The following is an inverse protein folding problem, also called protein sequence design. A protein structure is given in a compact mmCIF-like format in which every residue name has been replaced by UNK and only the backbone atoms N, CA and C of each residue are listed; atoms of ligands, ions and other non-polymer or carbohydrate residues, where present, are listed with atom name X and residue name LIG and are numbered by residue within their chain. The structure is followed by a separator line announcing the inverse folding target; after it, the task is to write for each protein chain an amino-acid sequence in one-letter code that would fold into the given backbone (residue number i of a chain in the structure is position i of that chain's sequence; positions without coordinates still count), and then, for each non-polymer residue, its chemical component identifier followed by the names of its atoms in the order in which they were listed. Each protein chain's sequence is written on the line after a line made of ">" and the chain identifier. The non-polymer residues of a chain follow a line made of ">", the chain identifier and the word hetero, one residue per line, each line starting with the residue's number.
data_IF_765515957876
#
_entry.id   IF_765515957876
#
_cell.length_a   1.000
_cell.length_b   1.000
_cell.length_c   1.000
_cell.angle_alpha   90.00
_cell.angle_beta   90.00
_cell.angle_gamma   90.00
#
_symmetry.space_group_name_H-M   'P 1'
#
loop_
_entity.id
_entity.type
_entity.pdbx_description
1 polymer ?
#
# COMPACT_ATOMS: atom_id res chain seq x y z
N UNK A 1 -11.93 36.30 20.27
CA UNK A 1 -12.98 37.46 19.23
C UNK A 1 -13.35 36.36 18.24
N UNK A 2 -15.24 36.41 18.06
CA UNK A 2 -15.83 35.85 17.55
C UNK A 2 -15.40 35.78 15.88
N UNK A 3 -15.11 35.11 15.25
CA UNK A 3 -14.92 35.11 13.78
C UNK A 3 -16.18 35.24 13.40
N UNK A 4 -16.40 36.23 12.28
CA UNK A 4 -17.28 36.84 11.55
C UNK A 4 -17.53 35.73 10.39
N UNK A 5 -19.17 35.50 10.06
CA UNK A 5 -19.43 34.87 8.50
C UNK A 5 -18.06 35.09 7.64
N UNK A 6 -18.25 36.21 6.96
CA UNK A 6 -17.25 37.06 6.15
C UNK A 6 -15.69 36.29 6.22
N UNK A 7 -14.89 36.62 7.29
CA UNK A 7 -13.67 35.93 7.69
C UNK A 7 -13.76 34.45 7.35
N UNK A 8 -14.79 33.89 8.18
CA UNK A 8 -14.77 32.43 8.29
C UNK A 8 -14.69 31.61 6.58
N UNK A 9 -15.64 32.10 5.63
CA UNK A 9 -15.59 32.12 4.24
C UNK A 9 -14.13 32.27 3.56
N UNK A 10 -13.78 33.62 3.87
CA UNK A 10 -12.46 33.80 3.51
C UNK A 10 -11.03 32.77 3.87
N UNK A 11 -11.63 32.38 5.18
CA UNK A 11 -10.59 31.29 5.34
C UNK A 11 -10.48 29.84 4.85
N UNK A 12 -11.72 29.64 4.47
CA UNK A 12 -12.00 28.25 3.57
C UNK A 12 -11.70 28.54 2.46
N UNK A 13 -11.74 29.37 1.29
CA UNK A 13 -11.60 29.70 0.05
C UNK A 13 -9.85 29.81 0.09
N UNK A 14 -9.48 30.48 0.99
CA UNK A 14 -7.96 30.45 1.22
C UNK A 14 -7.04 29.05 1.73
N UNK A 15 -7.63 27.95 2.34
CA UNK A 15 -7.40 26.66 3.09
C UNK A 15 -7.73 25.76 1.28
N UNK A 16 -8.92 25.65 0.65
CA UNK A 16 -9.10 25.44 -0.44
C UNK A 16 -8.05 25.29 -1.62
N UNK A 17 -7.50 26.65 -1.89
CA UNK A 17 -6.12 27.05 -2.50
C UNK A 17 -5.36 26.31 -2.15
N UNK A 18 -4.78 26.62 -0.96
CA UNK A 18 -3.60 25.89 -0.21
C UNK A 18 -3.54 24.54 -0.62
N UNK A 19 -4.69 23.62 -0.77
CA UNK A 19 -4.85 22.06 -0.97
C UNK A 19 -4.68 21.28 -2.28
N UNK A 20 -5.30 22.52 -3.03
CA UNK A 20 -5.45 22.62 -4.67
C UNK A 20 -3.05 22.74 -5.11
N UNK A 21 -3.22 24.15 -5.02
CA UNK A 21 -1.85 24.32 -5.01
C UNK A 21 -0.49 23.14 -4.50
N UNK A 22 -0.58 22.50 -3.15
CA UNK A 22 0.17 21.68 -2.37
C UNK A 22 -0.03 20.49 -3.72
N UNK A 23 -1.12 20.15 -3.73
CA UNK A 23 -1.48 18.93 -4.67
C UNK A 23 -1.05 19.02 -6.04
N UNK A 24 -0.94 20.22 -6.62
CA UNK A 24 -0.69 19.84 -7.95
C UNK A 24 0.76 20.25 -8.31
N UNK A 25 1.46 20.96 -6.75
CA UNK A 25 3.01 20.59 -6.84
C UNK A 25 3.52 19.32 -6.46
N UNK A 26 2.90 18.57 -6.00
CA UNK A 26 3.26 17.16 -5.97
C UNK A 26 3.10 16.71 -7.41
N UNK A 27 1.73 16.56 -8.05
CA UNK A 27 1.25 15.85 -8.86
C UNK A 27 2.56 16.65 -9.94
N UNK A 28 2.92 17.64 -10.31
CA UNK A 28 4.38 18.07 -10.87
C UNK A 28 5.26 17.88 -10.42
N UNK A 29 5.89 17.18 -9.62
CA UNK A 29 6.86 16.52 -9.14
C UNK A 29 6.75 14.98 -9.60
N UNK A 30 5.96 14.44 -9.42
CA UNK A 30 5.58 12.86 -10.03
C UNK A 30 5.66 12.86 -11.07
N UNK A 31 5.63 13.40 -12.29
CA UNK A 31 5.16 13.50 -13.64
C UNK A 31 7.07 14.32 -14.03
N UNK A 32 7.17 15.03 -13.31
CA UNK A 32 9.17 15.43 -13.56
C UNK A 32 9.66 14.21 -13.76
N UNK A 33 9.56 13.72 -12.30
CA UNK A 33 10.58 12.07 -12.20
C UNK A 33 10.07 11.40 -13.23
N UNK A 34 9.07 11.28 -13.35
CA UNK A 34 8.83 9.73 -14.54
C UNK A 34 9.50 10.47 -15.82
N UNK A 35 9.04 11.39 -16.26
CA UNK A 35 9.55 11.39 -17.13
C UNK A 35 11.78 11.97 -17.22
N UNK A 36 11.75 12.09 -16.28
CA UNK A 36 13.17 11.92 -15.79
C UNK A 36 13.62 10.31 -15.83
N UNK A 37 12.96 9.60 -15.84
CA UNK A 37 13.03 7.87 -15.45
C UNK A 37 13.78 7.84 -14.21
N UNK A 38 13.64 8.55 -12.83
CA UNK A 38 13.86 8.41 -11.91
C UNK A 38 13.61 8.22 -10.97
N UNK A 39 13.79 8.60 -9.53
CA UNK A 39 13.05 7.64 -8.43
C UNK A 39 11.12 8.27 -8.28
N UNK A 40 10.70 7.51 -8.85
CA UNK A 40 9.45 8.41 -8.65
C UNK A 40 8.44 7.48 -8.21
N UNK A 41 9.30 6.40 -7.68
CA UNK A 41 8.37 5.71 -6.56
C UNK A 41 8.29 6.77 -5.11
N UNK A 42 9.28 7.55 -5.01
CA UNK A 42 9.30 8.53 -3.74
C UNK A 42 8.41 9.46 -4.06
N UNK A 43 8.39 10.26 -5.27
CA UNK A 43 6.97 11.10 -5.59
C UNK A 43 5.75 10.40 -5.90
N UNK A 44 5.31 9.68 -5.87
CA UNK A 44 4.28 8.78 -5.62
C UNK A 44 3.50 8.26 -4.43
N UNK A 45 4.72 8.23 -2.93
CA UNK A 45 4.67 7.83 -2.30
C UNK A 45 4.40 9.38 -0.89
N UNK A 46 4.99 10.34 -1.57
CA UNK A 46 4.90 11.90 -0.71
C UNK A 46 3.60 11.89 -1.26
N UNK A 47 2.91 11.85 -2.68
CA UNK A 47 1.24 12.50 -3.43
C UNK A 47 0.59 11.25 -2.80
N UNK A 48 0.62 10.48 -2.42
CA UNK A 48 -0.29 9.38 -1.92
C UNK A 48 -0.25 10.08 0.01
N UNK A 49 0.40 9.98 0.43
CA UNK A 49 0.64 10.75 1.68
C UNK A 49 0.20 11.88 2.01
N UNK A 50 0.64 12.80 1.16
CA UNK A 50 -0.66 14.15 1.68
C UNK A 50 -2.08 13.89 0.91
N UNK A 51 -2.40 13.09 0.28
CA UNK A 51 -4.09 12.80 -0.34
C UNK A 51 -4.72 12.52 0.50
N UNK A 52 -4.20 11.14 2.05
CA UNK A 52 -4.40 10.63 2.96
C UNK A 52 -3.97 11.25 4.26
N UNK A 53 -3.28 12.30 4.44
CA UNK A 53 -3.07 13.23 5.70
C UNK A 53 -4.15 14.37 5.54
N UNK A 54 -3.81 14.96 4.42
CA UNK A 54 -5.10 16.49 3.82
C UNK A 54 -6.23 16.68 3.22
N UNK A 55 -6.05 15.28 1.95
CA UNK A 55 -7.59 15.97 1.69
C UNK A 55 -8.33 15.08 1.72
N UNK A 56 -8.19 13.76 2.24
CA UNK A 56 -9.25 12.58 2.58
C UNK A 56 -9.93 13.18 3.95
N UNK A 57 -8.97 13.59 4.48
CA UNK A 57 -9.70 14.01 6.05
C UNK A 57 -10.42 15.37 5.91
N UNK A 58 -9.87 16.15 5.19
CA UNK A 58 -10.97 17.49 4.55
C UNK A 58 -12.33 17.15 4.03
N UNK A 59 -12.24 16.45 3.22
CA UNK A 59 -13.57 15.50 2.27
C UNK A 59 -14.45 15.07 3.90
N UNK A 60 -13.87 14.31 4.67
CA UNK A 60 -14.51 14.04 5.13
C UNK A 60 -14.88 14.71 6.91
N UNK A 61 -14.23 15.94 7.48
CA UNK A 61 -14.65 16.70 7.45
C UNK A 61 -16.16 17.61 6.89
N UNK A 62 -16.30 17.87 5.60
CA UNK A 62 -17.15 18.85 5.26
C UNK A 62 -18.29 17.83 5.08
N UNK A 63 -18.38 16.21 4.88
CA UNK A 63 -19.45 15.38 4.76
C UNK A 63 -20.18 15.49 6.10
N UNK A 64 -19.27 15.47 6.82
CA UNK A 64 -20.16 15.62 8.65
C UNK A 64 -20.27 16.66 9.19
N UNK A 65 -20.62 17.68 8.22
CA UNK A 65 -20.70 19.33 8.42
C UNK A 65 -21.63 19.81 7.35
N UNK A 66 -20.64 20.42 6.60
CA UNK A 66 -21.26 21.50 5.36
C UNK A 66 -22.03 20.74 4.56
N UNK A 67 -21.74 19.66 4.26
CA UNK A 67 -22.95 18.56 3.37
C UNK A 67 -24.18 18.32 4.24
N UNK A 68 -23.79 17.70 5.32
CA UNK A 68 -25.37 17.54 6.30
C UNK A 68 -26.01 19.00 6.30
N UNK A 69 -25.34 19.97 6.79
CA UNK A 69 -26.25 20.90 6.36
C UNK A 69 -26.74 21.50 5.00
N UNK A 70 -26.16 20.90 3.84
CA UNK A 70 -26.92 21.10 2.67
C UNK A 70 -27.39 20.14 2.14
N UNK A 71 -27.65 18.87 2.75
CA UNK A 71 -28.08 18.01 2.37
C UNK A 71 -29.88 17.89 1.81
N UNK A 72 -30.47 19.19 2.56
CA UNK A 72 -32.29 19.43 1.89
C UNK A 72 -32.23 20.39 1.47
N UNK A 73 -33.28 20.35 0.23
CA UNK A 73 -33.50 21.37 -0.47
C UNK A 73 -32.50 21.53 -2.06
N UNK A 74 -32.87 22.48 -2.27
CA UNK A 74 -31.90 22.70 -3.48
C UNK A 74 -31.09 22.31 -4.12
N UNK A 75 -29.56 22.26 -3.13
CA UNK A 75 -28.57 21.79 -2.89
C UNK A 75 -28.18 20.00 -2.81
N UNK A 76 -29.67 19.34 -2.39
CA UNK A 76 -29.58 18.25 -2.12
C UNK A 76 -28.78 17.25 -3.44
N UNK A 77 -28.85 17.32 -4.83
CA UNK A 77 -28.26 17.35 -5.98
C UNK A 77 -27.40 16.92 -5.99
N UNK A 78 -26.63 18.55 -5.85
CA UNK A 78 -25.08 18.60 -5.77
C UNK A 78 -24.42 18.18 -4.62
N UNK A 79 -25.00 17.95 -3.34
CA UNK A 79 -24.23 17.19 -2.36
C UNK A 79 -24.01 15.54 -2.76
N UNK A 80 -25.61 15.21 -3.40
CA UNK A 80 -25.03 14.03 -3.23
C UNK A 80 -23.82 13.82 -5.10
N UNK A 81 -23.78 14.82 -5.43
CA UNK A 81 -22.99 14.50 -6.52
C UNK A 81 -21.40 14.56 -5.91
N UNK A 82 -21.05 15.81 -4.98
CA UNK A 82 -20.15 16.06 -4.05
C UNK A 82 -19.43 14.09 -3.29
N UNK A 83 -20.66 13.92 -2.56
CA UNK A 83 -19.95 12.23 -1.84
C UNK A 83 -19.56 11.32 -2.26
N UNK A 84 -20.38 11.30 -4.38
CA UNK A 84 -19.35 10.65 -5.65
C UNK A 84 -18.50 10.86 -5.89
N UNK A 85 -17.93 12.15 -5.80
CA UNK A 85 -16.51 12.63 -6.22
C UNK A 85 -15.87 12.18 -5.16
N UNK A 86 -16.20 12.42 -3.54
CA UNK A 86 -15.15 11.78 -2.80
C UNK A 86 -14.90 10.59 -2.94
N UNK A 87 -16.00 9.48 -3.32
CA UNK A 87 -15.60 8.34 -3.63
C UNK A 87 -14.57 7.78 -4.67
N UNK A 88 -15.18 8.98 -5.90
CA UNK A 88 -14.18 8.85 -7.21
C UNK A 88 -12.62 9.34 -6.52
N UNK A 89 -12.14 10.19 -5.98
CA UNK A 89 -11.19 10.78 -5.57
C UNK A 89 -10.44 9.42 -4.63
N UNK A 90 -11.25 8.91 -3.50
CA UNK A 90 -10.75 7.60 -2.89
C UNK A 90 -10.10 6.26 -3.82
N UNK A 91 -11.19 5.79 -4.15
CA UNK A 91 -10.52 5.05 -5.91
C UNK A 91 -9.58 5.30 -6.72
N UNK A 92 -9.84 6.74 -6.90
CA UNK A 92 -8.15 7.38 -7.53
C UNK A 92 -7.12 7.36 -6.78
N UNK A 93 -7.15 7.46 -5.53
CA UNK A 93 -5.95 7.41 -4.82
C UNK A 93 -5.42 6.15 -4.50
N UNK A 94 -6.37 5.10 -4.51
CA UNK A 94 -5.95 3.61 -4.73
C UNK A 94 -5.29 3.07 -5.60
N UNK A 95 -5.54 3.69 -7.06
CA UNK A 95 -5.04 3.34 -8.19
C UNK A 95 -3.81 4.16 -8.40
N UNK A 96 -3.60 5.03 -7.71
CA UNK A 96 -2.27 6.17 -7.88
C UNK A 96 -1.10 4.93 -7.04
N UNK A 97 -1.61 4.56 -5.60
CA UNK A 97 -0.68 3.95 -4.62
C UNK A 97 -0.41 2.29 -4.78
N UNK A 98 -1.28 1.68 -6.12
CA UNK A 98 -0.99 0.41 -7.02
C UNK A 98 -0.61 0.67 -7.99
N UNK A 99 -0.59 1.44 -8.59
CA UNK A 99 0.46 1.43 -9.76
C UNK A 99 1.41 0.87 -10.42
N UNK A 100 0.73 0.22 -11.48
CA UNK A 100 2.18 -0.64 -11.55
C UNK A 100 3.46 -0.11 -12.49
N UNK A 101 3.34 1.07 -13.05
CA UNK A 101 4.74 1.59 -13.42
C UNK A 101 4.29 3.65 -13.23
N UNK A 102 5.15 3.99 -13.32
CA UNK A 102 5.47 5.96 -13.30
C UNK A 102 4.40 6.25 -14.36
N UNK A 103 4.11 5.84 -15.32
CA UNK A 103 2.86 6.26 -16.34
C UNK A 103 1.94 6.01 -15.84
N UNK A 104 1.04 5.32 -15.14
CA UNK A 104 0.24 4.88 -14.51
C UNK A 104 0.18 5.31 -12.98
N UNK A 105 1.11 5.71 -12.67
CA UNK A 105 0.95 6.77 -11.19
C UNK A 105 0.70 8.11 -11.72
N UNK A 106 1.52 8.56 -12.58
CA UNK A 106 1.06 9.91 -13.66
C UNK A 106 -0.33 10.39 -13.62
N UNK A 107 -0.55 9.41 -14.84
CA UNK A 107 -2.30 9.54 -15.45
C UNK A 107 -3.13 9.73 -14.00
N UNK A 108 -3.00 8.66 -13.11
CA UNK A 108 -3.41 8.94 -11.97
C UNK A 108 -3.84 10.12 -10.88
N UNK A 109 -2.35 10.58 -11.18
CA UNK A 109 -2.26 11.56 -10.36
C UNK A 109 -2.92 13.14 -10.94
N UNK A 110 -2.81 13.24 -12.14
CA UNK A 110 -3.26 14.30 -12.90
C UNK A 110 -4.82 14.07 -13.43
N UNK A 111 -5.50 12.94 -13.38
CA UNK A 111 -6.91 12.71 -12.86
C UNK A 111 -7.19 13.30 -11.33
N UNK A 112 -6.67 12.68 -10.47
CA UNK A 112 -6.93 13.19 -8.97
C UNK A 112 -6.79 14.79 -9.19
N UNK A 113 -5.73 15.41 -9.73
CA UNK A 113 -5.98 17.05 -9.65
C UNK A 113 -6.51 17.88 -10.43
N UNK A 114 -7.12 16.88 -11.23
CA UNK A 114 -8.64 17.81 -12.05
C UNK A 114 -9.57 17.54 -11.57
N UNK A 115 -10.08 16.51 -11.13
CA UNK A 115 -11.00 16.29 -10.02
C UNK A 115 -11.08 16.92 -8.63
N UNK A 116 -10.43 16.97 -8.65
CA UNK A 116 -10.18 18.04 -6.74
C UNK A 116 -10.40 19.37 -7.44
N UNK A 117 -9.77 19.86 -8.45
CA UNK A 117 -10.11 21.54 -8.87
C UNK A 117 -11.66 21.61 -9.27
N UNK A 118 -12.18 21.05 -9.74
CA UNK A 118 -13.32 20.75 -10.27
C UNK A 118 -14.43 20.40 -9.05
N UNK A 119 -13.72 19.95 -8.37
CA UNK A 119 -14.52 19.49 -6.68
C UNK A 119 -14.52 20.88 -6.01
N UNK A 120 -13.42 20.79 -5.69
CA UNK A 120 -13.46 22.32 -5.00
C UNK A 120 -14.17 23.79 -5.59
N UNK A 121 -13.50 23.94 -7.16
CA UNK A 121 -14.63 24.83 -7.72
C UNK A 121 -16.50 24.66 -7.15
N UNK A 122 -16.74 23.76 -7.36
CA UNK A 122 -18.29 23.34 -6.98
C UNK A 122 -18.80 23.77 -5.45
N UNK A 123 -17.69 23.47 -4.54
CA UNK A 123 -17.80 23.62 -3.07
C UNK A 123 -17.58 25.37 -3.19
N UNK A 124 -16.93 25.88 -3.30
CA UNK A 124 -16.63 27.89 -3.82
C UNK A 124 -17.60 28.54 -4.29
N UNK A 125 -17.88 27.94 -5.08
CA UNK A 125 -19.07 28.83 -6.50
C UNK A 125 -20.78 28.39 -6.16
N UNK A 126 -20.63 27.28 -5.38
CA UNK A 126 -22.28 26.75 -5.59
C UNK A 126 -22.17 26.64 -4.28
N UNK A 127 -22.05 25.61 -2.96
CA UNK A 127 -22.25 25.35 -2.02
C UNK A 127 -22.11 26.10 -0.80
N UNK A 128 -20.76 27.04 -0.70
CA UNK A 128 -20.68 27.46 0.29
C UNK A 128 -21.43 29.18 -0.25
N UNK A 129 -21.94 29.81 -1.26
CA UNK A 129 -21.95 31.14 -0.74
C UNK A 129 -23.42 30.73 -0.83
N UNK A 130 -24.09 29.20 -1.06
CA UNK A 130 -25.84 29.34 -1.20
C UNK A 130 -26.08 28.90 0.76
N UNK A 131 -25.14 28.37 1.21
CA UNK A 131 -25.23 28.02 2.57
C UNK A 131 -24.82 29.16 3.27
N UNK A 132 -24.11 30.05 2.97
CA UNK A 132 -23.70 31.60 3.48
C UNK A 132 -25.05 32.46 3.47
N UNK A 133 -26.08 32.19 2.49
CA UNK A 133 -27.20 33.50 2.30
C UNK A 133 -28.43 33.10 2.94
N UNK A 134 -28.09 31.48 3.66
CA UNK A 134 -29.32 30.92 4.37
C UNK A 134 -29.43 31.61 6.45
N UNK A 135 -30.59 32.18 6.19
CA UNK A 135 -30.62 32.71 7.77
C UNK A 135 -31.20 31.44 8.53
N UNK A 136 -31.54 30.11 8.04
CA UNK A 136 -31.15 29.47 9.18
C UNK A 136 -29.75 28.36 9.43
N UNK A 137 -29.11 28.66 8.97
CA UNK A 137 -27.63 28.21 8.78
C UNK A 137 -26.30 29.07 9.45
N UNK A 138 -25.79 29.03 10.57
CA UNK A 138 -24.40 29.54 10.64
C UNK A 138 -23.18 29.00 10.34
N UNK A 139 -22.78 29.89 9.17
CA UNK A 139 -21.60 28.90 8.40
C UNK A 139 -20.86 29.05 9.10
N UNK A 140 -20.49 29.97 9.88
CA UNK A 140 -19.29 30.29 10.90
C UNK A 140 -19.33 29.05 11.31
N UNK A 141 -20.39 28.93 12.48
CA UNK A 141 -20.15 27.72 13.58
C UNK A 141 -19.78 26.26 12.73
N UNK A 142 -20.43 25.78 11.74
CA UNK A 142 -19.91 24.83 10.47
C UNK A 142 -18.66 24.94 10.68
N UNK A 143 -17.67 25.92 9.69
CA UNK A 143 -16.60 26.07 9.19
C UNK A 143 -15.66 25.74 10.39
N UNK A 144 -15.85 26.28 11.33
CA UNK A 144 -15.83 26.28 12.45
C UNK A 144 -15.46 24.49 13.69
N UNK A 145 -16.43 23.87 13.25
CA UNK A 145 -16.38 22.81 13.73
C UNK A 145 -16.13 21.55 12.74
N UNK A 146 -15.79 22.08 11.39
CA UNK A 146 -15.11 20.93 10.59
C UNK A 146 -13.69 21.36 10.89
N UNK A 147 -12.97 22.49 11.71
CA UNK A 147 -11.59 22.74 11.49
C UNK A 147 -11.20 21.83 12.99
N UNK A 148 -12.28 21.74 14.07
CA UNK A 148 -12.10 21.25 15.25
C UNK A 148 -11.96 19.66 14.95
N UNK A 149 -13.07 19.09 14.16
CA UNK A 149 -13.06 17.73 13.89
C UNK A 149 -11.51 17.57 13.88
N UNK A 150 -11.44 18.10 12.06
CA UNK A 150 -9.92 18.24 11.75
C UNK A 150 -8.54 17.78 12.37
N UNK A 151 -8.58 18.86 13.69
CA UNK A 151 -7.11 18.93 14.60
C UNK A 151 -7.45 17.47 15.74
N UNK A 152 -8.79 17.42 15.75
CA UNK A 152 -9.13 16.05 16.91
C UNK A 152 -8.83 14.75 15.94
N UNK A 153 -8.88 14.52 14.59
CA UNK A 153 -8.70 13.76 13.90
C UNK A 153 -6.65 13.01 13.68
N UNK A 154 -6.19 14.66 13.95
CA UNK A 154 -4.75 14.60 13.86
C UNK A 154 -4.10 14.51 14.84
N UNK A 155 -4.75 14.82 16.35
CA UNK A 155 -4.69 14.53 17.23
C UNK A 155 -4.46 12.87 17.65
N UNK A 156 -5.60 12.50 17.35
CA UNK A 156 -5.91 10.87 17.22
C UNK A 156 -5.46 10.08 16.84
N UNK A 157 -4.62 10.40 15.61
CA UNK A 157 -3.65 9.30 14.50
C UNK A 157 -2.61 9.45 15.60
N UNK A 158 -2.18 8.50 16.46
CA UNK A 158 -0.99 8.34 17.39
C UNK A 158 0.00 8.93 16.10
N UNK A 159 0.79 9.39 16.82
CA UNK A 159 2.03 10.16 16.25
C UNK A 159 2.85 9.46 17.24
N UNK A 160 3.18 7.62 16.67
CA UNK A 160 3.92 6.67 17.44
C UNK A 160 5.22 7.01 18.21
N UNK A 161 5.23 7.49 19.28
CA UNK A 161 6.61 7.18 20.21
C UNK A 161 7.41 6.23 19.50
N UNK A 162 8.28 6.87 18.66
CA UNK A 162 9.35 6.21 17.78
C UNK A 162 10.33 6.23 19.28
N UNK A 163 10.46 5.50 19.99
CA UNK A 163 11.99 4.36 20.30
C UNK A 163 11.89 3.31 19.76
N UNK A 164 12.63 3.56 18.42
CA UNK A 164 13.66 2.32 18.03
C UNK A 164 12.79 1.01 17.67
N UNK A 165 11.42 1.13 17.28
CA UNK A 165 11.00 0.16 16.39
C UNK A 165 11.58 -0.50 15.42
N UNK A 166 11.82 -0.64 14.43
CA UNK A 166 12.14 -1.34 12.80
C UNK A 166 11.04 -1.63 12.11
N UNK A 167 10.68 -0.81 11.82
CA UNK A 167 9.33 -0.37 10.73
C UNK A 167 8.79 -1.73 10.39
N UNK A 168 10.46 -2.27 9.27
CA UNK A 168 10.11 -3.07 8.53
C UNK A 168 10.40 -4.80 8.72
N UNK A 169 11.06 -4.54 9.88
CA UNK A 169 10.31 -5.68 11.03
C UNK A 169 9.15 -5.96 11.81
N UNK A 170 8.39 -5.00 11.96
CA UNK A 170 6.97 -4.96 12.62
C UNK A 170 6.42 -5.51 11.34
N UNK A 171 6.31 -4.49 10.03
CA UNK A 171 5.05 -4.95 8.97
C UNK A 171 5.47 -6.44 8.57
N UNK A 172 6.96 -6.71 8.48
CA UNK A 172 6.79 -8.22 8.38
C UNK A 172 6.43 -9.20 9.09
N UNK A 173 6.28 -8.73 10.46
CA UNK A 173 5.84 -9.81 11.74
C UNK A 173 4.12 -9.86 11.56
N UNK A 174 3.87 -8.49 11.36
CA UNK A 174 2.32 -9.24 10.68
C UNK A 174 1.96 -9.22 9.85
N UNK A 175 2.81 -9.59 8.58
CA UNK A 175 2.75 -10.20 7.48
C UNK A 175 3.07 -12.08 7.56
N UNK A 176 3.87 -12.49 8.44
CA UNK A 176 4.08 -13.52 8.69
C UNK A 176 3.02 -14.11 9.71
N UNK A 177 2.28 -13.01 10.64
CA UNK A 177 1.22 -13.51 11.45
C UNK A 177 -0.21 -14.14 10.60
N UNK A 178 -0.11 -13.27 9.48
CA UNK A 178 -1.43 -13.42 8.12
C UNK A 178 -1.13 -14.49 7.60
N UNK A 179 -0.05 -14.52 7.05
CA UNK A 179 0.58 -15.97 6.71
C UNK A 179 0.13 -17.48 7.24
N UNK A 180 0.46 -17.16 8.65
CA UNK A 180 0.24 -18.48 9.43
C UNK A 180 -1.34 -18.46 9.46
N UNK A 181 -2.07 -17.27 9.38
CA UNK A 181 -3.81 -17.23 9.73
C UNK A 181 -4.21 -18.18 8.06
N UNK A 182 -3.78 -17.65 7.41
CA UNK A 182 -4.52 -18.49 5.86
C UNK A 182 -4.11 -19.72 5.75
N UNK A 183 -2.57 -20.07 6.20
CA UNK A 183 -2.50 -21.63 6.29
C UNK A 183 -3.38 -22.51 7.06
N UNK A 184 -3.91 -22.21 8.84
CA UNK A 184 -4.79 -22.54 9.43
C UNK A 184 -6.06 -22.64 8.49
N UNK A 185 -6.13 -21.57 8.15
CA UNK A 185 -7.49 -21.67 7.52
C UNK A 185 -7.66 -22.42 5.96
N UNK A 186 -6.86 -23.43 5.73
CA UNK A 186 -6.43 -24.53 4.51
C UNK A 186 -5.96 -23.53 3.39
N UNK A 187 -5.47 -22.55 3.08
CA UNK A 187 -5.21 -21.93 2.14
C UNK A 187 -3.26 -21.80 2.69
N UNK A 188 -2.69 -22.80 2.92
CA UNK A 188 -1.02 -23.42 3.03
C UNK A 188 -0.36 -22.40 1.75
N UNK A 189 -0.50 -23.18 0.81
CA UNK A 189 0.11 -23.10 -0.58
C UNK A 189 0.07 -21.53 -0.73
N UNK A 190 -1.29 -20.90 -0.95
CA UNK A 190 -0.87 -19.23 -0.96
C UNK A 190 -0.16 -18.19 0.19
N UNK A 191 -0.30 -19.17 1.33
CA UNK A 191 0.34 -18.62 2.36
C UNK A 191 1.94 -18.51 2.16
N UNK A 192 2.45 -19.39 1.71
CA UNK A 192 3.79 -19.81 1.54
C UNK A 192 4.03 -19.36 0.15
N UNK A 193 3.64 -18.92 -0.66
CA UNK A 193 4.14 -17.80 -2.03
C UNK A 193 4.10 -16.68 -1.34
N UNK A 194 3.24 -16.22 -0.54
CA UNK A 194 3.32 -14.93 -0.25
C UNK A 194 4.34 -14.49 0.66
N UNK A 195 4.81 -15.24 1.49
CA UNK A 195 5.61 -15.38 2.14
C UNK A 195 6.96 -15.33 1.36
N UNK A 196 6.99 -16.47 0.83
CA UNK A 196 8.25 -16.26 -0.08
C UNK A 196 8.68 -15.17 -0.99
N UNK A 197 7.43 -14.52 -1.54
CA UNK A 197 7.30 -13.30 -2.10
C UNK A 197 8.11 -12.21 -1.09
N UNK A 198 7.84 -12.18 0.06
CA UNK A 198 8.80 -11.08 1.04
C UNK A 198 9.86 -11.80 1.29
N UNK A 199 10.34 -13.13 1.28
CA UNK A 199 12.05 -13.42 1.40
C UNK A 199 12.74 -12.89 -0.16
N UNK A 200 11.95 -12.79 -1.15
CA UNK A 200 12.37 -12.56 -2.77
C UNK A 200 12.93 -11.17 -2.25
N UNK A 201 11.64 -9.80 -1.68
CA UNK A 201 12.22 -8.72 -1.70
C UNK A 201 13.12 -8.47 -0.79
N UNK A 202 13.04 -8.87 0.19
CA UNK A 202 14.22 -9.12 1.44
C UNK A 202 15.42 -9.44 1.53
N UNK A 203 15.81 -10.43 0.62
CA UNK A 203 17.12 -11.59 0.62
C UNK A 203 18.20 -10.69 0.90
N UNK A 204 18.38 -9.55 -0.17
CA UNK A 204 19.47 -8.91 -0.82
C UNK A 204 19.76 -8.04 0.03
N UNK A 205 18.66 -7.20 0.59
CA UNK A 205 18.64 -6.16 0.99
C UNK A 205 18.71 -5.55 3.04
N UNK A 206 17.68 -6.76 3.08
CA UNK A 206 17.16 -7.15 4.68
C UNK A 206 17.85 -8.50 4.98
N UNK A 207 18.94 -9.50 4.66
CA UNK A 207 18.91 -10.66 5.26
C UNK A 207 18.97 -10.93 6.22
N UNK A 208 18.74 -10.39 7.84
CA UNK A 208 18.61 -10.45 9.18
C UNK A 208 16.97 -10.57 9.26
N UNK A 209 16.18 -10.07 8.19
CA UNK A 209 14.72 -10.57 8.31
C UNK A 209 14.59 -11.84 7.16
N UNK A 210 15.36 -11.93 6.14
CA UNK A 210 14.54 -12.99 5.44
C UNK A 210 15.23 -14.12 5.99
N UNK A 211 16.52 -14.28 6.76
CA UNK A 211 16.10 -15.23 7.92
C UNK A 211 14.72 -15.66 8.91
N UNK A 212 14.02 -14.92 9.34
CA UNK A 212 12.78 -14.74 9.79
C UNK A 212 11.70 -15.25 9.21
N UNK A 213 11.89 -15.08 7.45
CA UNK A 213 10.52 -15.77 6.58
C UNK A 213 11.46 -17.33 6.13
N UNK A 214 12.51 -17.48 5.76
CA UNK A 214 12.76 -18.63 5.28
C UNK A 214 12.07 -19.76 6.74
N UNK A 215 12.49 -19.23 8.21
CA UNK A 215 11.81 -19.98 9.60
C UNK A 215 10.68 -19.98 9.34
N UNK A 216 9.70 -18.58 9.02
CA UNK A 216 8.75 -19.15 8.63
C UNK A 216 7.58 -19.65 7.67
N UNK A 217 8.51 -19.85 6.54
CA UNK A 217 8.22 -20.79 5.17
C UNK A 217 8.18 -22.26 5.88
N UNK A 218 9.35 -23.01 6.54
CA UNK A 218 9.21 -23.81 7.45
C UNK A 218 8.12 -24.36 8.17
N UNK A 219 7.67 -23.32 9.17
CA UNK A 219 6.51 -23.88 9.73
C UNK A 219 5.16 -23.73 9.15
N UNK A 220 4.96 -22.87 8.28
CA UNK A 220 3.82 -23.14 7.09
C UNK A 220 3.77 -24.36 6.01
N UNK A 221 5.07 -24.68 5.50
CA UNK A 221 5.25 -25.86 5.14
C UNK A 221 4.77 -26.82 6.09
N UNK A 222 5.23 -27.11 6.43
CA UNK A 222 4.23 -28.24 7.97
C UNK A 222 3.00 -28.19 8.43
N UNK A 223 2.46 -26.93 8.73
CA UNK A 223 0.89 -26.80 8.74
C UNK A 223 0.10 -27.37 7.63
N UNK A 224 0.95 -27.13 6.16
CA UNK A 224 0.34 -27.98 4.76
C UNK A 224 0.23 -29.33 4.49
N UNK A 225 0.79 -29.68 5.98
CA UNK A 225 1.24 -31.49 5.09
C UNK A 225 0.29 -32.30 5.78
N UNK A 226 -0.33 -31.88 6.48
CA UNK A 226 -1.68 -32.53 6.81
C UNK A 226 -2.58 -32.86 5.82
N UNK A 227 -2.26 -32.45 4.46
CA UNK A 227 -3.31 -33.03 3.31
C UNK A 227 -2.86 -33.32 2.50
N UNK A 228 -1.38 -33.58 1.62
CA UNK A 228 -0.96 -34.45 0.66
C UNK A 228 -0.19 -35.65 1.11
N UNK A 229 -0.61 -36.48 0.48
CA UNK A 229 0.28 -37.76 0.04
C UNK A 229 0.87 -37.21 -0.99
N UNK A 230 2.38 -38.51 -1.62
CA UNK A 230 3.45 -37.81 -1.92
C UNK A 230 2.89 -38.68 -3.60
N UNK A 231 2.75 -38.02 -4.71
CA UNK A 231 2.62 -38.69 -6.37
C UNK A 231 3.87 -38.98 -6.79
N UNK A 232 3.95 -40.22 -7.01
CA UNK A 232 5.30 -40.74 -7.83
C UNK A 232 5.34 -40.21 -9.32
N UNK A 233 6.14 -39.74 -9.63
CA UNK A 233 6.86 -39.11 -10.73
C UNK A 233 7.45 -40.77 -11.79
N UNK A 234 6.82 -41.43 -12.58
CA UNK A 234 7.43 -42.16 -13.35
C UNK A 234 8.17 -41.40 -14.39
N UNK A 235 9.52 -41.44 -14.74
CA UNK A 235 10.39 -41.38 -15.61
C UNK A 235 10.87 -41.84 -16.54
N UNK A 236 10.51 -41.72 -17.98
CA UNK A 236 10.85 -42.28 -19.13
C UNK A 236 12.44 -41.39 -19.29
N UNK A 237 13.32 -42.34 -20.03
CA UNK A 237 14.51 -42.02 -20.12
C UNK A 237 15.21 -41.63 -21.05
N UNK A 238 15.80 -39.98 -21.05
CA UNK A 238 16.73 -39.62 -22.25
C UNK A 238 18.14 -39.74 -21.10
N UNK A 239 19.25 -40.46 -21.77
CA UNK A 239 20.46 -40.48 -21.27
C UNK A 239 21.15 -38.62 -21.54
N UNK A 240 21.24 -37.69 -20.28
CA UNK A 240 21.82 -36.93 -19.55
C UNK A 240 22.69 -37.53 -18.97
N UNK A 241 23.89 -36.78 -19.02
CA UNK A 241 24.77 -37.04 -17.95
C UNK A 241 24.13 -36.83 -16.63
N UNK A 242 24.58 -37.69 -15.63
CA UNK A 242 23.61 -37.64 -14.38
C UNK A 242 24.16 -36.79 -13.60
N UNK A 243 22.96 -35.37 -13.52
CA UNK A 243 23.33 -34.32 -12.58
C UNK A 243 24.16 -34.59 -11.63
N UNK A 244 25.03 -33.50 -11.08
CA UNK A 244 26.08 -34.19 -9.96
C UNK A 244 25.45 -33.53 -8.35
N UNK A 245 25.65 -34.56 -7.44
CA UNK A 245 24.85 -34.38 -6.17
C UNK A 245 25.38 -33.17 -5.65
N UNK A 246 24.78 -32.67 -4.68
CA UNK A 246 25.19 -31.45 -3.95
C UNK A 246 24.16 -31.99 -2.48
N UNK A 247 25.38 -32.69 -1.85
CA UNK A 247 25.17 -32.55 -0.33
C UNK A 247 25.28 -31.80 1.11
N UNK A 248 23.93 -31.27 1.03
CA UNK A 248 24.07 -30.40 2.14
C UNK A 248 24.21 -30.77 3.54
N UNK A 249 24.03 -31.58 4.00
CA UNK A 249 23.32 -32.44 5.30
C UNK A 249 24.40 -31.98 6.17
N UNK A 250 26.17 -32.10 5.94
CA UNK A 250 27.14 -31.41 6.58
C UNK A 250 27.55 -30.17 6.73
N UNK A 251 26.66 -28.68 6.06
CA UNK A 251 26.50 -27.82 6.48
C UNK A 251 25.76 -27.38 7.36
N UNK A 252 26.04 -25.95 8.31
CA UNK A 252 25.05 -25.59 9.22
C UNK A 252 23.63 -25.44 8.30
N UNK A 253 22.65 -25.21 9.27
CA UNK A 253 21.22 -25.11 8.61
C UNK A 253 21.38 -23.97 8.07
N UNK A 254 21.90 -22.46 9.13
CA UNK A 254 21.66 -21.34 8.70
C UNK A 254 23.08 -21.33 7.33
N UNK A 255 23.62 -21.96 6.55
CA UNK A 255 24.36 -21.95 5.73
C UNK A 255 23.99 -22.63 4.42
N UNK A 256 23.17 -23.65 4.65
CA UNK A 256 22.45 -24.62 3.64
C UNK A 256 22.11 -23.26 2.34
N UNK A 257 20.99 -22.85 2.85
CA UNK A 257 20.45 -21.79 1.68
C UNK A 257 20.96 -20.98 1.04
N UNK A 258 22.39 -20.13 1.55
CA UNK A 258 23.26 -19.39 0.64
C UNK A 258 24.08 -20.48 -0.32
N UNK A 259 24.46 -21.54 0.12
CA UNK A 259 25.24 -22.78 -0.76
C UNK A 259 24.39 -23.09 -1.85
N UNK A 260 23.25 -23.79 -1.91
CA UNK A 260 22.33 -23.95 -2.36
C UNK A 260 22.28 -22.65 -3.68
N UNK A 261 21.67 -21.52 -3.11
CA UNK A 261 21.59 -20.20 -4.31
C UNK A 261 22.75 -20.38 -5.14
N UNK A 262 23.76 -20.26 -4.38
CA UNK A 262 25.35 -19.93 -5.20
C UNK A 262 25.45 -21.27 -5.93
N UNK A 263 25.48 -22.42 -5.44
CA UNK A 263 25.63 -23.48 -6.68
C UNK A 263 24.82 -23.10 -7.64
N UNK A 264 23.40 -23.10 -7.30
CA UNK A 264 22.40 -22.49 -8.45
C UNK A 264 22.70 -21.78 -9.51
N UNK A 265 22.97 -20.30 -9.53
CA UNK A 265 23.38 -19.50 -9.92
C UNK A 265 24.74 -19.72 -10.74
N UNK A 266 25.52 -20.60 -10.24
CA UNK A 266 26.67 -21.29 -11.17
C UNK A 266 26.61 -21.81 -11.96
N UNK A 267 25.37 -22.82 -12.35
CA UNK A 267 25.01 -23.40 -13.09
C UNK A 267 24.53 -22.46 -14.84
N UNK A 268 25.36 -23.19 -15.84
CA UNK A 268 24.85 -23.04 -17.16
C UNK A 268 23.30 -23.44 -17.23
N UNK A 269 22.56 -22.90 -18.23
CA UNK A 269 21.60 -22.88 -19.03
C UNK A 269 21.81 -24.41 -18.91
N UNK A 270 20.32 -24.99 -19.08
CA UNK A 270 20.14 -26.79 -19.07
C UNK A 270 20.89 -27.59 -18.21
N UNK A 271 21.77 -27.03 -17.26
CA UNK A 271 22.40 -27.92 -16.14
C UNK A 271 21.77 -28.12 -15.05
N UNK A 272 21.88 -29.15 -13.97
CA UNK A 272 21.44 -29.39 -12.96
C UNK A 272 22.42 -29.39 -12.07
N UNK A 273 21.64 -29.64 -10.73
CA UNK A 273 22.14 -30.47 -9.56
C UNK A 273 20.90 -31.66 -8.52
N UNK A 274 21.34 -32.57 -8.61
CA UNK A 274 20.41 -33.55 -7.68
C UNK A 274 20.80 -32.58 -6.06
N UNK A 275 19.78 -32.36 -5.17
CA UNK A 275 19.92 -31.83 -3.71
C UNK A 275 19.99 -33.42 -3.03
N UNK A 276 20.62 -33.14 -2.19
CA UNK A 276 20.80 -34.50 -1.01
C UNK A 276 20.67 -33.58 0.33
N UNK A 277 19.27 -33.20 1.04
CA UNK A 277 19.14 -32.57 2.22
C UNK A 277 18.14 -34.00 3.09
N UNK A 278 18.40 -33.27 4.38
CA UNK A 278 18.05 -34.31 5.62
C UNK A 278 16.64 -33.50 6.37
N UNK A 279 15.83 -32.89 5.77
CA UNK A 279 14.83 -32.53 5.63
C UNK A 279 14.10 -32.09 4.73
N UNK A 280 12.74 -31.51 4.42
CA UNK A 280 11.83 -31.44 3.51
C UNK A 280 12.50 -30.01 3.04
N UNK A 281 12.62 -29.72 1.44
CA UNK A 281 13.34 -29.03 0.75
C UNK A 281 11.72 -27.89 0.03
N UNK A 282 10.54 -28.33 0.66
CA UNK A 282 9.59 -27.70 0.26
C UNK A 282 9.66 -26.15 0.37
N UNK A 283 10.46 -25.79 1.69
CA UNK A 283 10.71 -23.85 1.33
C UNK A 283 11.51 -23.38 0.46
N UNK A 284 12.48 -24.41 0.48
CA UNK A 284 13.75 -23.92 -1.00
C UNK A 284 12.83 -24.15 -2.01
N UNK A 285 11.86 -24.80 -2.69
CA UNK A 285 11.10 -24.69 -3.57
C UNK A 285 10.14 -23.16 -3.79
N UNK A 286 9.66 -23.06 -2.65
CA UNK A 286 8.99 -21.87 -2.84
C UNK A 286 9.85 -20.36 -2.85
N UNK A 287 10.75 -20.54 -2.73
CA UNK A 287 11.79 -19.51 -2.74
C UNK A 287 12.31 -18.88 -4.10
N UNK A 288 12.75 -20.77 -5.11
CA UNK A 288 13.11 -20.23 -6.01
C UNK A 288 11.84 -19.75 -7.37
N UNK A 289 10.62 -20.30 -6.62
CA UNK A 289 9.81 -20.07 -7.61
C UNK A 289 9.19 -18.21 -7.51
N UNK A 290 9.66 -17.69 -6.52
CA UNK A 290 9.68 -16.44 -6.08
C UNK A 290 10.76 -15.86 -6.88
N UNK A 291 12.05 -15.97 -7.02
CA UNK A 291 12.84 -15.34 -7.65
C UNK A 291 13.39 -15.54 -9.01
N UNK A 292 12.89 -16.78 -9.49
CA UNK A 292 12.97 -17.60 -10.84
C UNK A 292 11.77 -17.81 -11.72
#
# INVERSE_FOLDING_TARGET
>A
MTITGTEALEAMFSHHRALDEQLKARVAALTRAVAASSAHDQAAADLVAYLASEVLPHAEAEEHTIYEAAARGELAGTVSEMIAEHRGLSTAIERLASAPDGQAAARAAEGIAALFSSHVAKENDILLPALASRDDVDLAALLAQMHRNMEEARKATPAGDSTASDPQATVLSLLLDATAHLARAGEADRACRLAASAWAALHDTRPDLAVKVTTALHRLTRLGSLVLTPAKHDGGSREQPADPDLDVRALAPAQRHETIFAAYHALTPGAGFVLVNDHDPRPLRYQFEAEH
#
